data_IF_368113733451
#
_entry.id   IF_368113733451
#
_cell.length_a   1.000
_cell.length_b   1.000
_cell.length_c   1.000
_cell.angle_alpha   90.00
_cell.angle_beta   90.00
_cell.angle_gamma   90.00
#
_symmetry.space_group_name_H-M   'P 1'
#
loop_
_entity.id
_entity.type
_entity.pdbx_description
1 polymer ?
#
# COMPACT_ATOMS: atom_id res chain seq x y z
N UNK A 1 6.60 -24.07 3.24
CA UNK A 1 6.58 -23.74 2.21
C UNK A 1 5.35 -24.83 1.41
N UNK A 2 4.84 -24.60 0.75
CA UNK A 2 3.22 -25.65 0.57
C UNK A 2 3.93 -27.05 -0.54
N UNK A 3 4.92 -26.69 -1.50
CA UNK A 3 5.58 -27.96 -2.00
C UNK A 3 6.71 -27.12 -2.38
N UNK A 4 7.50 -28.57 -3.09
CA UNK A 4 8.78 -28.41 -3.46
C UNK A 4 9.08 -26.88 -4.25
N UNK A 5 8.05 -26.88 -5.31
CA UNK A 5 7.77 -25.69 -6.31
C UNK A 5 6.43 -24.76 -5.79
N UNK A 6 6.21 -24.84 -4.50
CA UNK A 6 5.16 -23.96 -4.49
C UNK A 6 5.14 -23.36 -2.90
N UNK A 7 5.10 -22.10 -2.41
CA UNK A 7 5.22 -21.42 -1.39
C UNK A 7 4.23 -19.94 -0.77
N UNK A 8 3.83 -19.84 0.41
CA UNK A 8 3.48 -18.63 1.02
C UNK A 8 4.10 -17.87 1.84
N UNK A 9 4.07 -16.97 1.88
CA UNK A 9 4.61 -15.87 2.97
C UNK A 9 3.19 -14.44 3.37
N UNK A 10 3.15 -14.45 4.60
CA UNK A 10 2.05 -13.31 5.00
C UNK A 10 3.18 -12.95 5.80
N UNK A 11 2.63 -11.30 5.67
CA UNK A 11 3.17 -10.13 6.31
C UNK A 11 1.86 -9.13 6.87
N UNK A 12 2.52 -8.39 7.80
CA UNK A 12 1.55 -7.31 8.12
C UNK A 12 2.70 -6.23 8.32
N UNK A 13 1.97 -4.57 8.35
CA UNK A 13 2.76 -3.34 8.88
C UNK A 13 1.62 -2.96 9.83
N UNK A 14 2.00 -2.00 10.92
CA UNK A 14 1.05 -1.07 11.65
C UNK A 14 2.04 0.08 11.71
N UNK A 15 1.65 0.91 11.31
CA UNK A 15 2.58 2.52 11.41
C UNK A 15 1.16 3.49 12.20
N UNK A 16 1.91 4.29 12.94
CA UNK A 16 1.43 5.60 13.73
C UNK A 16 1.92 6.62 13.08
N UNK A 17 1.55 7.91 12.88
CA UNK A 17 1.89 8.64 12.55
C UNK A 17 1.51 9.93 13.45
N UNK A 18 1.81 11.08 14.11
CA UNK A 18 1.48 12.10 14.67
C UNK A 18 1.96 13.43 14.01
N UNK A 19 0.90 13.64 13.91
CA UNK A 19 1.42 15.33 13.33
C UNK A 19 0.55 16.36 14.14
N UNK A 20 1.54 17.64 13.93
CA UNK A 20 1.09 18.54 14.39
C UNK A 20 1.12 19.95 13.67
N UNK A 21 0.23 20.82 13.49
CA UNK A 21 -0.01 21.67 12.98
C UNK A 21 -0.16 23.45 13.33
N UNK A 22 0.52 24.59 13.38
CA UNK A 22 -0.05 25.75 13.49
C UNK A 22 -0.89 26.61 12.68
N UNK A 23 -2.21 26.94 12.75
CA UNK A 23 -2.20 27.77 11.63
C UNK A 23 -2.55 26.23 10.16
N UNK A 24 -3.41 25.67 10.67
CA UNK A 24 -3.58 24.88 8.77
C UNK A 24 -3.99 25.62 7.92
N UNK A 25 -4.10 25.16 6.69
CA UNK A 25 -4.52 26.44 5.68
C UNK A 25 -4.25 27.88 5.45
N UNK A 26 -2.95 28.37 6.48
CA UNK A 26 -2.79 29.60 6.45
C UNK A 26 -4.19 30.34 7.59
N UNK A 27 -4.64 29.57 8.62
CA UNK A 27 -5.50 30.02 9.25
C UNK A 27 -6.68 30.54 8.64
N UNK A 28 -7.02 30.22 7.56
CA UNK A 28 -8.33 30.75 6.76
C UNK A 28 -9.08 29.58 7.27
N UNK A 29 -8.80 28.53 8.02
CA UNK A 29 -10.73 27.80 7.64
C UNK A 29 -10.68 28.03 9.46
N UNK A 30 -10.46 29.07 10.45
CA UNK A 30 -10.50 29.31 11.43
C UNK A 30 -10.21 28.67 12.81
N UNK A 31 -9.23 27.36 12.18
CA UNK A 31 -8.52 26.66 12.70
C UNK A 31 -6.69 27.03 13.43
N UNK A 32 -7.06 27.08 14.75
CA UNK A 32 -5.22 27.84 15.52
C UNK A 32 -4.29 26.88 15.21
N UNK A 33 -4.55 25.22 15.91
CA UNK A 33 -3.97 24.32 15.87
C UNK A 33 -4.44 23.17 15.34
N UNK A 34 -4.05 22.45 14.65
CA UNK A 34 -4.41 20.72 14.42
C UNK A 34 -3.29 19.57 14.35
N UNK A 35 -3.58 18.60 15.79
CA UNK A 35 -2.99 18.28 16.25
C UNK A 35 -3.83 16.54 16.25
N UNK A 36 -3.33 15.48 15.37
CA UNK A 36 -3.80 14.77 15.38
C UNK A 36 -3.16 13.45 15.13
N UNK A 37 -3.67 12.00 15.05
CA UNK A 37 -2.63 10.78 15.10
C UNK A 37 -3.50 9.94 13.66
N UNK A 38 -2.71 9.37 13.16
CA UNK A 38 -2.39 8.50 11.98
C UNK A 38 -2.75 7.15 12.36
N UNK A 39 -3.49 5.99 11.85
CA UNK A 39 -2.88 4.75 11.61
C UNK A 39 -3.23 4.46 10.37
N UNK A 40 -2.34 3.25 10.21
CA UNK A 40 -2.08 2.63 8.94
C UNK A 40 -2.12 0.88 9.39
N UNK A 41 -2.81 0.43 9.20
CA UNK A 41 -2.77 -1.44 9.28
C UNK A 41 -2.85 -1.91 8.03
N UNK A 42 -1.59 -2.54 7.50
CA UNK A 42 -2.18 -3.66 6.27
C UNK A 42 -1.32 -4.95 6.73
N UNK A 43 -1.98 -5.70 5.94
CA UNK A 43 -1.98 -7.29 5.67
C UNK A 43 -1.61 -7.51 4.50
N UNK A 44 -1.07 -8.69 4.21
CA UNK A 44 -0.39 -9.09 2.71
C UNK A 44 -0.46 -10.53 2.92
N UNK A 45 -1.04 -10.92 2.09
CA UNK A 45 -0.36 -12.68 0.97
C UNK A 45 0.07 -12.88 0.11
N UNK A 46 1.72 -13.13 -0.06
CA UNK A 46 1.81 -13.58 -1.54
C UNK A 46 2.48 -14.69 -1.20
N UNK A 47 1.64 -15.15 -2.56
CA UNK A 47 1.79 -17.02 -2.79
C UNK A 47 2.28 -17.36 -4.20
N UNK A 48 3.68 -17.85 -4.12
CA UNK A 48 3.99 -18.44 -5.23
C UNK A 48 4.14 -19.70 -5.81
N UNK A 49 3.88 -20.00 -7.13
CA UNK A 49 3.36 -21.39 -7.71
C UNK A 49 4.52 -21.54 -8.60
N UNK A 50 4.57 -23.07 -9.42
CA UNK A 50 5.07 -23.56 -10.30
C UNK A 50 6.64 -22.96 -10.57
N UNK A 51 7.54 -22.96 -9.12
CA UNK A 51 8.81 -22.68 -9.40
C UNK A 51 9.08 -21.02 -9.49
N UNK A 52 8.00 -20.00 -8.80
CA UNK A 52 7.88 -18.68 -9.75
C UNK A 52 7.82 -18.42 -11.01
N UNK A 53 6.82 -19.58 -11.84
CA UNK A 53 6.29 -19.11 -12.64
C UNK A 53 4.89 -18.39 -12.86
N UNK A 54 4.39 -18.26 -11.78
CA UNK A 54 2.83 -17.90 -11.55
C UNK A 54 2.97 -17.36 -9.97
N UNK A 55 2.67 -15.80 -9.88
CA UNK A 55 2.50 -15.35 -8.26
C UNK A 55 1.26 -14.54 -8.05
N UNK A 56 1.05 -14.62 -6.77
CA UNK A 56 -0.32 -13.68 -6.63
C UNK A 56 -0.46 -12.67 -5.54
N UNK A 57 -0.76 -11.63 -5.62
CA UNK A 57 -0.57 -10.68 -4.13
C UNK A 57 -1.25 -10.24 -3.99
N UNK A 58 -2.27 -9.93 -2.33
CA UNK A 58 -3.21 -9.39 -1.93
C UNK A 58 -2.94 -8.59 -0.68
N UNK A 59 -3.01 -7.55 -0.74
CA UNK A 59 -2.73 -6.37 0.46
C UNK A 59 -3.67 -6.06 0.80
N UNK A 60 -4.43 -6.11 2.24
CA UNK A 60 -5.45 -5.12 2.46
C UNK A 60 -4.80 -4.22 3.83
N UNK A 61 -5.40 -2.72 3.34
CA UNK A 61 -5.14 -1.72 4.30
C UNK A 61 -6.80 -1.25 5.35
N UNK A 62 -6.07 -0.68 6.29
CA UNK A 62 -6.63 0.13 7.02
C UNK A 62 -6.27 1.55 7.80
N UNK A 63 -6.85 2.27 7.25
CA UNK A 63 -6.60 3.98 7.73
C UNK A 63 -7.67 4.64 8.68
N UNK A 64 -7.07 5.21 9.78
CA UNK A 64 -7.76 5.58 10.91
C UNK A 64 -7.28 7.33 11.41
N UNK A 65 -7.44 7.99 11.27
CA UNK A 65 -7.16 9.09 11.44
C UNK A 65 -8.29 9.58 12.65
N UNK A 66 -7.16 10.17 14.35
CA UNK A 66 -7.81 10.45 15.81
C UNK A 66 -7.76 11.78 15.67
N UNK A 67 -8.40 12.93 16.36
CA UNK A 67 -8.43 14.14 16.91
C UNK A 67 -8.25 15.00 15.43
N UNK A 68 -8.34 14.78 14.35
CA UNK A 68 -8.38 15.68 13.61
C UNK A 68 -9.52 16.87 13.47
N UNK A 69 -9.15 18.04 13.39
CA UNK A 69 -9.80 19.16 13.68
C UNK A 69 -10.75 19.76 12.26
N UNK A 70 -9.84 19.20 11.33
CA UNK A 70 -10.56 19.39 9.53
C UNK A 70 -10.49 18.09 8.98
N UNK A 71 -11.07 16.82 9.34
CA UNK A 71 -11.44 15.71 8.55
C UNK A 71 -11.49 16.12 7.48
N UNK A 72 -10.86 15.40 6.24
CA UNK A 72 -11.45 15.27 4.65
C UNK A 72 -11.53 14.33 4.59
N UNK A 73 -12.49 13.47 3.48
CA UNK A 73 -13.25 12.43 3.29
C UNK A 73 -11.79 11.14 2.61
N UNK A 74 -10.81 12.21 2.49
CA UNK A 74 -9.15 11.13 1.87
C UNK A 74 -8.65 10.69 3.56
N UNK A 75 -9.21 11.19 4.81
CA UNK A 75 -8.63 10.71 5.84
C UNK A 75 -8.80 9.39 6.36
N UNK A 76 -9.37 8.61 6.02
CA UNK A 76 -10.24 7.36 6.78
C UNK A 76 -10.77 6.66 5.39
N UNK A 77 -10.08 5.25 5.04
CA UNK A 77 -10.04 4.44 4.16
C UNK A 77 -10.30 3.45 5.34
N UNK A 78 -11.99 2.61 5.18
CA UNK A 78 -12.04 1.62 6.11
C UNK A 78 -12.32 0.16 5.26
N UNK A 79 -10.68 -0.22 5.70
CA UNK A 79 -10.40 -1.63 4.66
C UNK A 79 -10.77 -1.70 2.99
N UNK A 80 -9.55 -1.61 2.63
CA UNK A 80 -9.46 -1.54 1.03
C UNK A 80 -8.67 -2.14 0.78
N UNK A 81 -8.97 -2.83 -0.59
CA UNK A 81 -8.20 -3.82 -0.78
C UNK A 81 -6.94 -2.68 -1.98
N UNK A 82 -5.72 -2.67 -1.33
CA UNK A 82 -4.64 -1.29 -1.34
C UNK A 82 -3.87 -2.48 -2.92
N UNK A 83 -3.48 -3.52 -2.68
CA UNK A 83 -2.80 -4.16 -4.33
C UNK A 83 -3.51 -5.47 -4.36
N UNK A 84 -3.75 -5.85 -5.14
CA UNK A 84 -4.69 -7.26 -5.80
C UNK A 84 -4.02 -7.30 -7.54
N UNK A 85 -2.96 -8.25 -7.55
CA UNK A 85 -2.26 -8.56 -9.16
C UNK A 85 -2.19 -10.17 -8.91
N UNK A 86 -1.69 -10.62 -10.13
CA UNK A 86 -1.08 -11.97 -10.80
C UNK A 86 -0.32 -11.11 -11.44
N UNK A 87 1.21 -12.00 -11.30
CA UNK A 87 2.66 -11.99 -12.13
C UNK A 87 2.59 -13.67 -12.78
N UNK A 88 3.09 -13.45 -14.47
CA UNK A 88 3.34 -14.54 -15.15
C UNK A 88 4.78 -14.09 -15.36
N UNK A 89 5.52 -15.10 -15.38
CA UNK A 89 7.21 -14.67 -14.88
C UNK A 89 7.47 -16.00 -15.89
N UNK A 90 8.26 -15.58 -16.93
CA UNK A 90 8.87 -16.45 -18.33
C UNK A 90 10.29 -16.26 -17.74
N UNK A 91 10.88 -17.52 -17.43
CA UNK A 91 12.39 -17.78 -17.46
C UNK A 91 13.36 -18.09 -18.87
N UNK A 92 14.03 -17.50 -19.13
CA UNK A 92 14.94 -17.50 -20.70
C UNK A 92 16.22 -17.35 -20.36
N UNK A 93 17.13 -18.11 -20.97
CA UNK A 93 18.64 -18.08 -21.23
C UNK A 93 19.43 -16.40 -20.37
N UNK A 94 19.02 -15.08 -21.16
CA UNK A 94 19.36 -13.64 -20.77
C UNK A 94 18.57 -13.11 -19.84
N UNK A 95 17.62 -13.66 -18.95
CA UNK A 95 16.75 -12.95 -18.05
C UNK A 95 15.22 -13.69 -17.85
N UNK A 96 14.46 -12.51 -16.97
CA UNK A 96 12.96 -13.08 -16.63
C UNK A 96 12.06 -11.85 -17.12
N UNK A 97 11.21 -12.16 -18.14
CA UNK A 97 10.55 -11.08 -18.44
C UNK A 97 9.05 -11.49 -17.33
N UNK A 98 8.40 -10.52 -16.89
CA UNK A 98 7.61 -10.70 -15.68
C UNK A 98 6.26 -9.66 -16.24
N UNK A 99 4.89 -10.37 -16.68
CA UNK A 99 3.83 -9.64 -16.85
C UNK A 99 2.84 -9.38 -15.70
N UNK A 100 2.48 -8.69 -14.94
CA UNK A 100 1.80 -8.01 -13.84
C UNK A 100 -0.13 -7.92 -14.89
N UNK A 101 -0.70 -8.27 -14.18
CA UNK A 101 -2.19 -7.58 -14.03
C UNK A 101 -2.87 -7.86 -12.72
N UNK A 102 -3.80 -6.65 -12.85
CA UNK A 102 -4.38 -6.25 -11.53
C UNK A 102 -4.13 -4.91 -10.87
N UNK A 103 -4.72 -4.63 -9.91
CA UNK A 103 -4.15 -3.49 -8.72
C UNK A 103 -3.02 -3.48 -8.39
N UNK A 104 -2.13 -2.74 -8.92
CA UNK A 104 -0.43 -2.50 -7.97
C UNK A 104 -0.36 -0.93 -8.11
N UNK A 105 0.47 -0.87 -7.19
CA UNK A 105 1.21 0.91 -6.82
C UNK A 105 2.17 0.43 -8.00
N UNK A 106 2.47 1.70 -8.42
CA UNK A 106 3.80 2.13 -9.24
C UNK A 106 4.06 3.53 -8.86
N UNK A 107 5.87 3.46 -9.15
CA UNK A 107 6.75 4.58 -8.85
C UNK A 107 7.36 4.84 -9.66
N UNK A 108 7.27 5.95 -11.12
CA UNK A 108 8.36 6.05 -11.81
C UNK A 108 9.16 7.36 -11.98
N UNK A 109 9.90 7.03 -12.01
CA UNK A 109 10.57 8.87 -12.84
C UNK A 109 11.05 9.37 -11.04
N UNK A 110 11.26 8.73 -10.15
CA UNK A 110 11.38 9.17 -8.82
C UNK A 110 9.77 9.98 -8.43
N UNK A 111 9.01 9.08 -8.34
CA UNK A 111 7.60 10.03 -8.76
C UNK A 111 7.14 10.65 -9.29
N UNK A 112 7.79 11.31 -10.17
CA UNK A 112 7.15 12.60 -11.43
C UNK A 112 7.00 12.36 -12.53
N UNK A 113 6.57 10.68 -13.12
CA UNK A 113 6.42 9.88 -13.97
C UNK A 113 4.90 9.14 -13.52
N UNK A 114 5.25 8.70 -12.67
CA UNK A 114 4.02 7.78 -11.83
C UNK A 114 4.06 7.94 -10.77
N UNK A 115 3.39 8.03 -10.03
CA UNK A 115 3.13 8.27 -8.54
C UNK A 115 1.60 7.18 -7.85
N UNK A 116 1.86 6.58 -6.64
CA UNK A 116 0.92 6.31 -5.80
C UNK A 116 0.71 7.09 -4.59
N UNK A 117 -1.00 7.11 -4.33
CA UNK A 117 -0.89 8.06 -3.04
C UNK A 117 -1.94 7.36 -2.50
#
# INVERSE_FOLDING_TARGET
RLSDSAWLQTGAELRYRADAAEQPVFGLRGVKDDSYLMQRAQVHVDLHLFDDSLRTFIQLQNTRTWGKDLPSPSDQSRNEIQQAFIDGNLHYQSGTLTTRVGRQEMAYGNQVLVTYR
#
